data_IF_966365744838
#
_entry.id   IF_966365744838
#
_cell.length_a   1.000
_cell.length_b   1.000
_cell.length_c   1.000
_cell.angle_alpha   90.00
_cell.angle_beta   90.00
_cell.angle_gamma   90.00
#
_symmetry.space_group_name_H-M   'P 1'
#
loop_
_entity.id
_entity.type
_entity.pdbx_description
1 polymer ?
#
# COMPACT_ATOMS: atom_id res chain seq x y z
N UNK A 1 0.92 6.85 -20.93
CA UNK A 1 1.59 5.37 -21.72
C UNK A 1 1.21 3.95 -20.82
N UNK A 2 1.30 2.90 -20.96
CA UNK A 2 1.35 1.73 -20.78
C UNK A 2 1.95 0.68 -21.21
N UNK A 3 2.75 -0.54 -20.79
CA UNK A 3 3.12 -1.66 -20.83
C UNK A 3 3.14 -2.51 -20.65
N UNK A 4 2.96 -3.68 -20.86
CA UNK A 4 1.99 -5.30 -20.56
C UNK A 4 3.20 -5.90 -19.45
N UNK A 5 4.52 -5.56 -19.63
CA UNK A 5 5.32 -6.34 -18.76
C UNK A 5 6.92 -5.55 -18.88
N UNK A 6 6.84 -5.09 -17.37
CA UNK A 6 5.71 -5.46 -16.25
C UNK A 6 4.57 -5.01 -15.99
N UNK A 7 3.57 -4.87 -16.20
CA UNK A 7 2.22 -4.82 -16.35
C UNK A 7 2.24 -3.39 -15.77
N UNK A 8 2.48 -2.25 -16.40
CA UNK A 8 2.85 -0.84 -15.34
C UNK A 8 1.82 0.11 -16.27
N UNK A 9 1.89 1.62 -15.35
CA UNK A 9 0.84 2.68 -16.46
C UNK A 9 2.08 3.72 -16.24
N UNK A 10 2.15 4.44 -16.93
CA UNK A 10 3.35 5.84 -16.93
C UNK A 10 2.57 7.08 -17.15
N UNK A 11 2.50 8.15 -16.30
CA UNK A 11 1.97 9.38 -16.33
C UNK A 11 2.90 10.14 -16.46
N UNK A 12 3.52 10.95 -17.91
CA UNK A 12 4.47 11.48 -18.38
C UNK A 12 4.50 13.22 -18.42
N UNK A 13 4.96 13.60 -18.06
CA UNK A 13 4.34 15.26 -17.93
C UNK A 13 4.87 16.20 -18.69
N UNK A 14 4.75 17.10 -19.54
CA UNK A 14 5.26 18.30 -20.17
C UNK A 14 6.74 18.60 -19.57
N UNK A 15 6.81 18.67 -18.11
CA UNK A 15 7.87 18.98 -17.67
C UNK A 15 9.12 17.69 -17.86
N UNK A 16 9.07 16.74 -18.24
CA UNK A 16 10.02 15.82 -18.52
C UNK A 16 9.76 14.68 -17.24
N UNK A 17 9.27 14.73 -16.39
CA UNK A 17 8.67 13.87 -15.21
C UNK A 17 7.87 13.08 -15.43
N UNK A 18 8.47 11.96 -14.91
CA UNK A 18 7.25 10.60 -14.95
C UNK A 18 6.64 9.89 -13.57
N UNK A 19 5.54 9.71 -13.80
CA UNK A 19 5.03 8.97 -12.59
C UNK A 19 4.76 7.10 -13.15
N UNK A 20 5.29 6.36 -12.57
CA UNK A 20 4.73 5.05 -13.06
C UNK A 20 4.27 4.29 -11.99
N UNK A 21 3.45 3.65 -12.15
CA UNK A 21 2.61 2.93 -11.07
C UNK A 21 2.13 1.66 -11.80
N UNK A 22 1.36 0.74 -10.73
CA UNK A 22 0.99 -1.06 -10.53
C UNK A 22 1.89 -1.95 -11.05
N UNK A 23 3.82 -1.62 -10.12
CA UNK A 23 4.34 -2.36 -9.98
C UNK A 23 4.43 -3.25 -9.24
N UNK A 24 4.73 -4.75 -8.60
CA UNK A 24 4.37 -5.22 -8.07
C UNK A 24 5.96 -5.19 -7.26
N UNK A 25 7.27 -4.76 -7.22
CA UNK A 25 8.66 -4.85 -6.75
C UNK A 25 8.97 -3.60 -7.10
N UNK A 26 10.40 -3.55 -6.45
CA UNK A 26 10.95 -1.79 -6.28
C UNK A 26 11.68 -1.95 -7.92
N UNK A 27 12.23 -3.68 -8.27
CA UNK A 27 12.98 -3.89 -9.24
C UNK A 27 12.19 -3.38 -10.45
N UNK A 28 10.89 -3.77 -10.71
CA UNK A 28 9.91 -4.25 -11.34
C UNK A 28 9.16 -2.69 -11.99
N UNK A 29 9.45 -1.87 -10.90
CA UNK A 29 9.34 -0.04 -10.96
C UNK A 29 10.39 0.04 -11.93
N UNK A 30 11.71 0.10 -11.46
CA UNK A 30 12.53 0.39 -12.02
C UNK A 30 12.85 0.20 -13.79
N UNK A 31 12.74 -1.35 -13.30
CA UNK A 31 12.59 -1.72 -14.65
C UNK A 31 12.06 -1.17 -16.01
N UNK A 32 10.16 -1.28 -15.44
CA UNK A 32 9.36 -0.49 -16.32
C UNK A 32 9.65 0.90 -16.65
N UNK A 33 10.25 2.12 -15.42
CA UNK A 33 10.57 3.35 -15.42
C UNK A 33 12.19 3.14 -16.75
N UNK A 34 12.82 2.42 -16.79
CA UNK A 34 13.67 2.27 -17.93
C UNK A 34 13.24 2.08 -19.35
N UNK A 35 12.38 1.08 -19.59
CA UNK A 35 11.48 0.39 -20.31
C UNK A 35 11.08 2.18 -21.62
N UNK A 36 10.42 2.88 -20.05
CA UNK A 36 9.43 4.16 -20.43
C UNK A 36 10.03 5.09 -21.39
N UNK A 37 11.25 5.39 -20.57
CA UNK A 37 12.49 6.45 -21.30
C UNK A 37 13.32 5.78 -22.29
N UNK A 38 13.53 4.08 -22.37
CA UNK A 38 13.93 3.93 -23.75
C UNK A 38 12.69 4.34 -24.81
N UNK A 39 11.64 4.21 -24.63
CA UNK A 39 10.49 4.40 -25.45
C UNK A 39 10.71 5.75 -26.05
N UNK A 40 10.62 6.31 -25.24
CA UNK A 40 10.55 8.22 -24.99
C UNK A 40 12.26 8.33 -26.27
N UNK A 41 13.06 8.07 -26.15
CA UNK A 41 14.16 8.02 -26.55
C UNK A 41 14.35 7.50 -27.93
N UNK A 42 13.78 6.32 -28.66
CA UNK A 42 12.58 6.25 -29.60
C UNK A 42 12.29 6.65 -30.29
N UNK A 43 11.61 7.26 -29.76
CA UNK A 43 10.45 8.47 -30.53
C UNK A 43 11.33 10.24 -31.01
N UNK A 44 12.89 10.41 -30.71
CA UNK A 44 13.58 10.77 -31.08
C UNK A 44 13.74 11.91 -29.63
N UNK A 45 13.42 12.04 -28.78
CA UNK A 45 13.47 12.53 -27.78
C UNK A 45 15.16 12.47 -26.81
N UNK A 46 15.28 13.63 -26.48
CA UNK A 46 16.42 13.64 -25.82
C UNK A 46 16.12 13.13 -23.96
N UNK A 47 15.60 12.20 -23.77
CA UNK A 47 15.32 11.83 -22.32
C UNK A 47 16.18 11.05 -21.72
N UNK A 48 16.39 11.10 -20.54
CA UNK A 48 17.22 10.54 -19.68
C UNK A 48 17.05 10.14 -18.48
N UNK A 49 16.79 9.09 -17.62
CA UNK A 49 16.63 8.10 -16.60
C UNK A 49 17.64 8.55 -15.63
N UNK A 50 16.99 9.40 -15.00
CA UNK A 50 17.64 10.30 -13.29
C UNK A 50 16.38 10.22 -12.43
N UNK A 51 16.62 10.67 -11.56
CA UNK A 51 16.12 10.59 -10.21
C UNK A 51 14.74 9.70 -9.79
N UNK A 52 15.35 8.34 -9.77
CA UNK A 52 14.31 7.26 -9.83
C UNK A 52 14.39 7.25 -8.37
N UNK A 53 13.01 7.70 -8.02
CA UNK A 53 12.60 7.57 -6.36
C UNK A 53 11.44 6.84 -5.88
N UNK A 54 10.80 5.51 -5.19
CA UNK A 54 9.77 5.35 -5.19
C UNK A 54 9.04 6.63 -4.05
N UNK A 55 7.40 6.64 -4.28
CA UNK A 55 6.64 7.92 -4.29
C UNK A 55 6.01 7.09 -2.99
N UNK A 56 5.33 6.01 -3.09
CA UNK A 56 3.91 5.10 -2.37
C UNK A 56 4.60 3.86 -2.70
N UNK A 57 4.46 2.93 -1.47
CA UNK A 57 4.56 1.79 -1.17
C UNK A 57 2.71 1.36 -0.74
N UNK A 58 1.94 0.63 -1.64
CA UNK A 58 0.59 0.30 -0.75
C UNK A 58 1.00 -1.57 -1.09
N UNK A 59 0.34 -2.07 0.46
CA UNK A 59 0.57 -3.44 1.10
C UNK A 59 -0.72 -3.78 0.93
N UNK A 60 -1.78 -5.37 1.10
CA UNK A 60 -2.51 -5.77 1.57
C UNK A 60 -2.20 -6.98 2.03
N UNK A 61 -3.21 -7.00 3.83
CA UNK A 61 -3.08 -8.41 4.16
C UNK A 61 -4.60 -8.74 4.55
N UNK A 62 -5.08 -9.96 5.21
CA UNK A 62 -5.78 -10.51 5.86
C UNK A 62 -5.80 -11.25 6.65
N UNK A 63 -5.81 -10.65 8.06
CA UNK A 63 -6.11 -11.61 9.10
C UNK A 63 -6.54 -12.73 9.44
N UNK A 64 -7.29 -12.87 8.59
CA UNK A 64 -8.77 -14.03 8.73
C UNK A 64 -9.45 -14.13 9.18
N UNK A 65 -9.72 -13.04 10.50
CA UNK A 65 -11.06 -13.00 11.57
C UNK A 65 -11.70 -11.85 11.55
N UNK A 66 -13.21 -11.81 11.44
CA UNK A 66 -13.37 -10.27 11.65
C UNK A 66 -13.23 -9.52 12.77
N UNK A 67 -13.00 -7.88 12.78
CA UNK A 67 -12.87 -7.15 12.91
C UNK A 67 -14.22 -6.02 13.45
N UNK A 68 -14.58 -5.72 14.82
CA UNK A 68 -15.54 -5.21 15.55
C UNK A 68 -15.28 -3.25 15.23
N UNK A 69 -15.39 -3.21 14.20
CA UNK A 69 -14.63 -1.63 13.38
C UNK A 69 -15.35 -0.83 14.98
N UNK A 70 -16.48 -0.66 15.43
CA UNK A 70 -17.22 0.72 16.05
C UNK A 70 -16.46 0.39 17.80
N UNK A 71 -16.21 -0.71 18.01
CA UNK A 71 -15.05 -1.10 18.96
C UNK A 71 -13.94 -0.03 19.00
N UNK A 72 -13.04 -0.29 17.60
CA UNK A 72 -12.07 0.07 17.38
C UNK A 72 -11.55 1.44 17.27
N UNK A 73 -12.73 2.49 16.88
CA UNK A 73 -13.09 3.88 16.15
C UNK A 73 -13.33 3.99 17.78
N UNK A 74 -13.84 3.27 19.09
CA UNK A 74 -14.21 4.19 20.02
C UNK A 74 -13.01 4.59 20.85
N UNK A 75 -11.95 3.16 20.76
CA UNK A 75 -10.86 3.03 21.80
C UNK A 75 -9.45 4.02 21.01
N UNK A 76 -9.86 3.86 19.83
CA UNK A 76 -8.71 4.31 19.15
C UNK A 76 -9.15 5.65 18.27
N UNK A 77 -9.88 6.49 18.85
CA UNK A 77 -10.82 7.67 18.03
C UNK A 77 -10.05 8.84 17.96
N UNK A 78 -9.00 9.07 18.58
CA UNK A 78 -7.47 10.36 17.94
C UNK A 78 -6.73 9.89 16.58
N UNK A 79 -7.03 8.59 16.42
CA UNK A 79 -6.15 8.10 14.88
C UNK A 79 -7.24 7.57 14.38
N UNK A 80 -8.48 7.23 14.36
CA UNK A 80 -9.45 6.69 13.56
C UNK A 80 -10.46 7.56 12.98
N UNK A 81 -11.51 7.27 12.02
CA UNK A 81 -12.32 7.57 11.62
C UNK A 81 -13.03 6.84 10.68
N UNK A 82 -14.66 6.29 11.13
CA UNK A 82 -15.47 5.35 10.38
C UNK A 82 -16.38 6.14 10.39
N UNK A 83 -17.06 5.83 9.58
CA UNK A 83 -18.63 6.63 8.80
C UNK A 83 -18.89 5.95 7.79
N UNK A 84 -19.74 4.24 8.38
CA UNK A 84 -20.10 3.64 7.55
C UNK A 84 -20.96 3.82 6.42
N UNK A 85 -22.00 4.71 6.16
CA UNK A 85 -22.58 5.44 5.46
C UNK A 85 -21.69 6.07 4.35
N UNK A 86 -20.28 6.85 4.34
CA UNK A 86 -19.34 7.59 3.65
C UNK A 86 -18.40 6.31 3.18
N UNK A 87 -17.96 5.91 4.05
CA UNK A 87 -16.44 4.36 3.58
C UNK A 87 -17.25 3.39 4.47
N UNK A 88 -17.20 1.91 3.91
CA UNK A 88 -16.97 1.03 4.47
C UNK A 88 -16.42 -0.10 5.33
N UNK A 89 -15.27 0.95 5.02
CA UNK A 89 -13.92 -0.05 6.24
C UNK A 89 -13.26 1.83 7.40
N UNK A 90 -13.05 1.37 8.42
CA UNK A 90 -12.32 2.62 8.97
C UNK A 90 -11.00 2.77 8.97
N UNK A 91 -10.94 3.83 8.90
CA UNK A 91 -9.66 5.09 8.17
C UNK A 91 -8.85 4.57 10.12
N UNK A 92 -7.52 4.16 9.62
CA UNK A 92 -6.50 4.49 10.93
C UNK A 92 -5.49 5.00 10.03
N UNK A 93 -4.96 6.36 11.24
CA UNK A 93 -3.80 7.14 10.85
C UNK A 93 -2.98 6.76 12.39
N UNK A 94 -1.74 6.08 11.29
CA UNK A 94 -0.41 5.61 12.05
C UNK A 94 0.61 7.10 12.16
N UNK A 95 0.95 7.45 13.09
CA UNK A 95 1.85 8.68 13.09
C UNK A 95 3.62 8.01 13.30
N UNK A 96 3.34 7.17 13.43
CA UNK A 96 4.92 6.43 13.28
C UNK A 96 5.43 4.97 13.12
N UNK A 97 5.39 3.87 11.97
CA UNK A 97 5.32 4.89 11.11
C UNK A 97 4.65 6.09 10.74
N UNK A 98 4.51 6.79 9.56
CA UNK A 98 3.64 7.77 8.81
C UNK A 98 2.80 6.84 7.99
N UNK A 99 1.64 6.29 8.28
CA UNK A 99 1.17 5.20 7.60
C UNK A 99 -0.76 5.11 7.36
N UNK A 100 -0.88 5.12 6.34
CA UNK A 100 -2.74 5.55 6.52
C UNK A 100 -3.00 3.83 6.54
N UNK A 101 -3.96 3.07 7.69
CA UNK A 101 -4.35 1.84 7.54
C UNK A 101 -6.36 1.72 6.78
N UNK A 102 -6.94 0.89 5.96
CA UNK A 102 -8.04 1.01 5.86
C UNK A 102 -8.53 -0.21 6.17
N UNK A 103 -8.96 -0.78 7.10
CA UNK A 103 -8.73 -1.89 8.20
C UNK A 103 -10.96 -2.10 7.24
N UNK A 104 -10.99 -3.47 7.21
CA UNK A 104 -12.57 -3.45 6.94
C UNK A 104 -13.06 -4.76 8.11
N UNK A 105 -14.53 -4.79 7.96
CA UNK A 105 -14.77 -6.02 9.09
C UNK A 105 -14.36 -7.40 8.80
N UNK A 106 -14.35 -7.45 7.30
CA UNK A 106 -13.54 -8.49 7.21
C UNK A 106 -12.33 -9.52 7.66
N UNK A 107 -11.52 -8.45 8.43
CA UNK A 107 -10.29 -8.75 8.66
C UNK A 107 -9.09 -8.39 7.29
N UNK A 108 -9.68 -8.12 6.33
CA UNK A 108 -8.87 -7.61 5.19
C UNK A 108 -8.01 -6.22 5.85
N UNK A 109 -6.90 -5.80 5.51
CA UNK A 109 -6.47 -4.69 5.70
C UNK A 109 -5.39 -3.91 4.21
N UNK A 110 -6.16 -2.45 4.25
CA UNK A 110 -4.50 -1.77 2.87
C UNK A 110 -3.89 -0.91 3.61
N UNK A 111 -2.96 -1.23 3.58
CA UNK A 111 -2.28 -0.23 4.06
C UNK A 111 -0.76 0.46 3.23
N UNK A 112 -1.42 1.99 3.19
CA UNK A 112 -1.11 2.94 1.97
C UNK A 112 0.35 4.16 2.44
N UNK A 113 1.42 4.76 2.38
CA UNK A 113 1.63 6.12 2.73
C UNK A 113 3.22 5.77 2.82
N UNK A 114 3.74 4.37 2.87
CA UNK A 114 5.18 3.75 2.72
C UNK A 114 6.14 4.19 2.13
N UNK A 115 7.17 4.62 1.97
CA UNK A 115 8.10 5.20 0.79
C UNK A 115 9.07 3.55 1.36
N UNK A 116 9.47 3.00 2.16
CA UNK A 116 10.15 1.71 2.04
C UNK A 116 8.90 0.67 2.68
N UNK A 117 9.61 -0.79 2.49
CA UNK A 117 8.80 -1.66 2.82
C UNK A 117 8.85 -2.38 3.57
N UNK A 118 9.72 -1.76 4.89
CA UNK A 118 10.15 -1.97 6.18
C UNK A 118 9.01 -1.01 6.94
N UNK A 119 8.33 0.24 6.76
CA UNK A 119 7.53 0.80 7.51
C UNK A 119 6.14 0.14 7.30
N UNK A 120 5.60 -0.53 6.05
CA UNK A 120 4.63 -1.49 6.02
C UNK A 120 4.79 -2.39 7.20
N UNK A 121 5.84 -2.96 7.19
CA UNK A 121 5.65 -4.25 7.76
C UNK A 121 5.96 -3.81 9.29
N UNK A 122 6.27 -3.27 9.97
CA UNK A 122 6.34 -2.10 11.19
C UNK A 122 5.11 -1.49 11.43
N UNK A 123 4.56 -1.18 10.29
CA UNK A 123 2.99 -0.63 10.64
C UNK A 123 1.82 -1.65 11.31
N UNK A 124 1.85 -3.16 10.33
CA UNK A 124 1.56 -4.17 10.83
C UNK A 124 1.64 -4.79 11.97
N UNK A 125 2.98 -5.03 12.19
CA UNK A 125 3.47 -5.72 13.74
C UNK A 125 2.76 -4.64 14.47
N UNK A 126 2.64 -3.31 14.77
CA UNK A 126 2.34 -2.35 15.67
C UNK A 126 1.02 -2.05 15.73
N UNK A 127 0.08 -2.39 14.84
CA UNK A 127 -1.34 -2.54 14.75
C UNK A 127 -2.14 -3.78 14.37
N UNK A 128 -1.19 -4.95 14.85
CA UNK A 128 -1.60 -6.26 14.82
C UNK A 128 -2.13 -6.97 16.60
N UNK A 129 -1.08 -6.56 16.98
CA UNK A 129 -2.31 -6.86 18.45
C UNK A 129 -3.91 -6.04 18.83
N UNK A 130 -3.14 -4.66 18.51
CA UNK A 130 -4.65 -3.88 18.42
C UNK A 130 -5.87 -4.55 18.03
N UNK A 131 -5.45 -5.28 17.00
CA UNK A 131 -6.71 -6.13 16.46
C UNK A 131 -6.83 -7.23 16.74
N UNK A 132 -6.34 -8.06 17.09
CA UNK A 132 -6.23 -9.43 17.87
C UNK A 132 -7.21 -9.01 19.33
N UNK A 133 -6.62 -8.14 19.69
CA UNK A 133 -7.46 -7.77 21.08
C UNK A 133 -9.09 -7.46 20.50
N UNK A 134 -9.37 -7.49 19.34
CA UNK A 134 -10.91 -7.05 18.94
C UNK A 134 -11.75 -8.12 18.34
N UNK A 135 -10.96 -9.41 18.16
CA UNK A 135 -11.28 -10.05 17.47
C UNK A 135 -12.55 -11.24 18.02
N UNK A 136 -13.65 -10.91 17.72
CA UNK A 136 -14.84 -12.40 17.99
C UNK A 136 -14.65 -13.70 18.69
N UNK A 137 -13.55 -13.88 18.06
CA UNK A 137 -12.84 -15.67 18.29
C UNK A 137 -11.61 -15.41 18.63
N UNK A 138 -10.48 -15.65 19.66
CA UNK A 138 -9.03 -15.99 19.21
C UNK A 138 -8.80 -17.37 18.56
N UNK A 139 -7.95 -16.70 17.47
CA UNK A 139 -7.78 -18.16 16.76
C UNK A 139 -6.01 -17.50 16.36
N UNK A 140 -5.20 -18.90 17.09
CA UNK A 140 -4.04 -18.62 17.18
C UNK A 140 -3.32 -18.86 15.81
N UNK A 141 -4.08 -19.42 14.90
CA UNK A 141 -3.37 -20.15 13.53
C UNK A 141 -2.98 -19.21 12.58
N UNK A 142 -3.22 -17.79 12.57
CA UNK A 142 -3.08 -17.28 11.53
C UNK A 142 -1.50 -16.72 11.30
N UNK A 143 -0.91 -17.00 12.57
CA UNK A 143 0.60 -16.82 12.34
C UNK A 143 1.81 -17.39 11.68
N UNK A 144 1.16 -18.40 10.70
CA UNK A 144 2.37 -19.14 9.61
C UNK A 144 1.60 -19.35 8.59
N UNK A 145 1.12 -17.69 7.99
CA UNK A 145 1.52 -17.91 6.69
C UNK A 145 2.06 -16.11 6.49
N UNK A 146 3.33 -15.88 5.60
CA UNK A 146 3.34 -14.76 5.41
C UNK A 146 1.76 -13.72 4.90
N UNK A 147 1.54 -12.89 5.92
CA UNK A 147 0.19 -12.04 5.98
C UNK A 147 0.31 -11.06 4.53
N UNK A 148 1.25 -11.02 4.03
CA UNK A 148 1.26 -9.62 3.38
C UNK A 148 1.49 -10.28 1.52
N UNK A 149 0.50 -10.85 0.97
CA UNK A 149 0.87 -11.64 -0.08
C UNK A 149 0.68 -10.70 -1.58
N UNK A 150 0.30 -9.10 -1.31
CA UNK A 150 0.00 -8.81 -2.23
C UNK A 150 0.26 -7.14 -2.23
N UNK A 151 1.87 -6.59 -2.38
CA UNK A 151 2.36 -5.64 -2.62
C UNK A 151 2.20 -5.06 -3.86
N UNK A 152 1.32 -3.94 -3.70
CA UNK A 152 1.19 -3.07 -4.99
C UNK A 152 1.63 -1.46 -5.19
N UNK A 153 2.64 -1.41 -5.58
CA UNK A 153 3.29 0.29 -5.61
C UNK A 153 2.42 1.01 -6.54
N UNK A 154 2.39 2.06 -6.17
CA UNK A 154 1.66 3.56 -6.50
C UNK A 154 2.79 4.69 -6.76
#
# INVERSE_FOLDING_TARGET
MRIREPKTTALIFASGKMVVTGAKSEDDSKLASRKYARIIQKLGFNAKFTDFKIQNIVGSCDIKFPIRLEGLASRHHNFSSYEPELFPGLIYRMMKPKIVLLIFVSGKIVLTGAKVREEIYQAFELIYPVLSGMSLHYCLLCALTDPLEDFRKV
#
